data_IF_576191786496
#
_entry.id   IF_576191786496
#
_cell.length_a   1.000
_cell.length_b   1.000
_cell.length_c   1.000
_cell.angle_alpha   90.00
_cell.angle_beta   90.00
_cell.angle_gamma   90.00
#
_symmetry.space_group_name_H-M   'P 1'
#
loop_
_entity.id
_entity.type
_entity.pdbx_description
1 polymer ?
#
# COMPACT_ATOMS: atom_id res chain seq x y z
N UNK A 1 -59.94 -19.51 22.56
CA UNK A 1 -59.63 -18.64 23.32
C UNK A 1 -58.41 -18.41 23.50
N UNK A 2 -57.70 -17.47 23.01
CA UNK A 2 -56.26 -16.98 23.52
C UNK A 2 -55.28 -17.98 24.22
N UNK A 3 -54.24 -18.36 24.37
CA UNK A 3 -52.88 -17.49 23.84
C UNK A 3 -52.13 -18.10 23.44
N UNK A 4 -51.48 -16.90 21.96
CA UNK A 4 -50.14 -17.15 21.21
C UNK A 4 -48.93 -16.66 22.02
N UNK A 5 -48.24 -17.60 22.21
CA UNK A 5 -46.97 -16.89 22.63
C UNK A 5 -45.98 -17.21 21.66
N UNK A 6 -45.82 -16.21 21.24
CA UNK A 6 -44.44 -15.98 20.42
C UNK A 6 -43.04 -15.81 20.86
N UNK A 7 -42.59 -16.69 21.43
CA UNK A 7 -41.06 -16.63 21.83
C UNK A 7 -40.27 -16.12 21.07
N UNK A 8 -39.90 -14.93 21.04
CA UNK A 8 -39.02 -13.98 19.78
C UNK A 8 -37.56 -14.57 20.38
N UNK A 9 -36.89 -15.00 18.71
CA UNK A 9 -35.61 -14.88 18.09
C UNK A 9 -34.97 -13.88 18.88
N UNK A 10 -33.66 -13.81 19.25
CA UNK A 10 -32.38 -13.30 18.30
C UNK A 10 -31.21 -13.91 18.84
N UNK A 11 -30.75 -14.99 17.67
CA UNK A 11 -29.29 -15.47 17.76
C UNK A 11 -28.32 -14.26 16.95
N UNK A 12 -27.57 -13.49 17.68
CA UNK A 12 -26.47 -12.79 17.46
C UNK A 12 -25.55 -13.04 16.91
N UNK A 13 -24.90 -13.26 15.85
CA UNK A 13 -23.21 -13.54 15.32
C UNK A 13 -22.52 -12.11 16.01
N UNK A 14 -21.96 -12.79 16.64
CA UNK A 14 -20.89 -12.18 17.23
C UNK A 14 -19.62 -11.79 15.96
N UNK A 15 -19.39 -11.30 15.08
CA UNK A 15 -18.79 -11.05 14.38
C UNK A 15 -17.42 -10.40 15.09
N UNK A 16 -16.75 -11.16 14.83
CA UNK A 16 -15.06 -10.44 15.23
C UNK A 16 -14.14 -10.23 14.33
N UNK A 17 -14.26 -8.69 14.14
CA UNK A 17 -13.51 -7.64 13.86
C UNK A 17 -12.22 -8.03 14.15
N UNK A 18 -11.50 -8.90 13.09
CA UNK A 18 -9.64 -9.32 13.06
C UNK A 18 -9.23 -8.00 12.75
N UNK A 19 -8.87 -7.05 13.83
CA UNK A 19 -7.67 -5.91 13.68
C UNK A 19 -6.65 -6.17 12.95
N UNK A 20 -6.28 -6.11 12.04
CA UNK A 20 -4.78 -6.43 11.42
C UNK A 20 -4.07 -5.83 12.23
N UNK A 21 -3.27 -5.58 13.02
CA UNK A 21 -2.01 -4.41 13.22
C UNK A 21 -0.60 -4.84 12.37
N UNK A 22 -0.90 -4.17 11.27
CA UNK A 22 0.22 -3.70 10.31
C UNK A 22 1.53 -3.69 11.29
N UNK A 23 2.38 -4.50 10.50
CA UNK A 23 3.66 -4.85 11.80
C UNK A 23 4.46 -3.52 11.29
N UNK A 24 5.05 -3.23 12.51
CA UNK A 24 6.54 -2.24 12.45
C UNK A 24 7.74 -3.18 11.89
N UNK A 25 7.28 -3.63 10.52
CA UNK A 25 8.84 -3.41 10.17
C UNK A 25 9.18 -1.81 9.74
N UNK A 26 10.77 -1.75 9.66
CA UNK A 26 11.33 -0.53 9.65
C UNK A 26 11.11 -0.14 7.93
N UNK A 27 10.08 1.12 8.02
CA UNK A 27 9.65 2.16 6.95
C UNK A 27 10.91 1.76 5.87
N UNK A 28 10.77 1.64 4.91
CA UNK A 28 11.92 2.00 3.76
C UNK A 28 11.28 2.79 2.77
N UNK A 29 9.88 3.57 2.66
CA UNK A 29 9.40 4.09 1.81
C UNK A 29 8.43 5.03 2.77
N UNK A 30 8.55 6.34 2.39
CA UNK A 30 7.22 6.89 3.19
C UNK A 30 6.37 7.92 1.98
N UNK A 31 5.19 7.62 2.11
CA UNK A 31 4.57 8.52 1.16
C UNK A 31 3.18 9.44 1.91
N UNK A 32 3.74 10.99 1.27
CA UNK A 32 2.62 12.15 2.05
C UNK A 32 1.31 12.66 0.88
N UNK A 33 0.99 12.71 1.59
CA UNK A 33 -0.47 13.46 0.84
C UNK A 33 -1.17 14.31 1.66
N UNK A 34 -0.40 15.53 1.66
CA UNK A 34 -1.27 16.59 2.96
C UNK A 34 -0.92 15.78 3.97
N UNK A 35 -1.81 15.69 4.83
CA UNK A 35 -1.93 15.59 5.98
C UNK A 35 -1.75 14.14 6.07
N UNK A 36 -1.62 13.15 5.45
CA UNK A 36 -1.51 11.75 5.35
C UNK A 36 -0.56 11.36 4.74
N UNK A 37 0.43 10.57 5.60
CA UNK A 37 1.53 9.84 5.82
C UNK A 37 1.13 8.52 5.91
N UNK A 38 1.74 7.71 4.50
CA UNK A 38 1.32 6.26 4.61
C UNK A 38 2.96 5.52 4.37
N UNK A 39 3.21 4.70 5.80
CA UNK A 39 4.64 4.17 6.04
C UNK A 39 4.74 2.57 5.40
N UNK A 40 5.72 2.21 4.54
CA UNK A 40 5.57 0.99 3.73
C UNK A 40 6.91 0.41 3.98
N UNK A 41 7.30 -0.84 5.17
CA UNK A 41 8.52 -1.90 4.87
C UNK A 41 8.25 -2.12 3.48
N UNK A 42 9.61 -3.22 3.47
CA UNK A 42 9.76 -3.99 2.31
C UNK A 42 8.70 -5.40 2.10
N UNK A 43 8.71 -5.48 3.12
CA UNK A 43 7.27 -6.55 2.56
C UNK A 43 6.13 -6.21 1.94
N UNK A 44 5.92 -5.32 2.49
CA UNK A 44 4.36 -4.66 2.08
C UNK A 44 4.89 -4.42 0.31
N UNK A 45 6.11 -3.86 0.39
CA UNK A 45 6.20 -3.13 -1.09
C UNK A 45 6.44 -4.62 -2.11
N UNK A 46 6.71 -5.57 -1.57
CA UNK A 46 7.46 -6.91 -2.39
C UNK A 46 5.99 -7.69 -2.73
N UNK A 47 5.01 -7.48 -1.59
CA UNK A 47 3.41 -8.27 -1.85
C UNK A 47 3.24 -7.68 -2.99
N UNK A 48 3.40 -5.93 -3.76
CA UNK A 48 2.69 -5.61 -4.57
C UNK A 48 2.67 -6.40 -5.35
N UNK A 49 1.92 -5.98 -6.74
CA UNK A 49 1.96 -6.52 -8.18
C UNK A 49 3.41 -5.81 -9.03
N UNK A 50 4.76 -6.93 -8.82
CA UNK A 50 5.53 -6.60 -9.69
C UNK A 50 5.79 -6.78 -10.92
N UNK A 51 6.03 -5.63 -11.85
CA UNK A 51 6.51 -5.58 -12.93
C UNK A 51 8.12 -5.53 -13.39
N UNK A 52 8.81 -5.76 -14.46
CA UNK A 52 9.98 -5.75 -15.13
C UNK A 52 9.93 -4.98 -16.74
N UNK A 53 11.06 -4.45 -17.08
CA UNK A 53 10.98 -3.86 -17.74
C UNK A 53 12.79 -3.42 -18.07
N UNK A 54 12.59 -3.31 -19.57
CA UNK A 54 14.23 -3.02 -19.95
C UNK A 54 14.30 -1.69 -20.63
N UNK A 55 15.83 -0.44 -20.13
CA UNK A 55 15.32 0.53 -20.68
C UNK A 55 17.21 0.62 -21.01
N UNK A 56 17.50 1.58 -22.54
CA UNK A 56 19.31 1.64 -22.54
C UNK A 56 18.82 2.71 -22.50
N UNK A 57 20.21 3.61 -22.07
CA UNK A 57 20.48 5.42 -22.46
C UNK A 57 21.26 5.37 -23.07
N UNK A 58 21.47 6.85 -23.67
CA UNK A 58 22.83 6.96 -24.49
C UNK A 58 23.71 7.41 -23.72
N UNK A 59 23.68 7.50 -22.37
CA UNK A 59 25.30 7.78 -21.39
C UNK A 59 25.60 6.17 -20.81
N UNK A 60 24.71 5.15 -20.69
CA UNK A 60 24.84 4.03 -20.20
C UNK A 60 25.33 2.78 -21.16
N UNK A 61 26.58 2.34 -21.13
CA UNK A 61 26.55 0.67 -22.49
C UNK A 61 25.19 0.06 -21.39
N UNK A 62 25.08 -0.78 -22.55
CA UNK A 62 24.18 -1.89 -22.65
C UNK A 62 22.89 -1.33 -22.68
N UNK A 63 21.73 -2.49 -21.79
CA UNK A 63 20.36 -2.91 -21.87
C UNK A 63 20.69 -3.09 -20.48
N UNK A 64 19.54 -1.87 -19.33
CA UNK A 64 19.51 -2.43 -18.03
C UNK A 64 17.92 -2.79 -17.49
N UNK A 65 17.95 -3.41 -16.79
CA UNK A 65 16.74 -4.42 -16.44
C UNK A 65 16.14 -3.42 -15.35
N UNK A 66 15.47 -3.15 -14.62
CA UNK A 66 14.66 -2.60 -14.14
C UNK A 66 13.19 -3.34 -13.55
N UNK A 67 13.26 -3.67 -11.93
CA UNK A 67 11.71 -4.69 -11.58
C UNK A 67 11.56 -3.98 -10.19
N UNK A 68 10.16 -3.71 -10.28
CA UNK A 68 9.51 -3.57 -8.48
C UNK A 68 8.25 -3.34 -8.71
N UNK A 69 7.47 -2.87 -7.86
CA UNK A 69 6.22 -2.02 -7.60
C UNK A 69 5.32 -1.08 -8.82
N UNK A 70 4.90 -1.12 -9.74
CA UNK A 70 4.79 -0.55 -10.51
C UNK A 70 4.43 1.50 -9.80
N UNK A 71 4.52 2.16 -10.31
CA UNK A 71 4.22 3.52 -9.54
C UNK A 71 2.81 3.51 -8.93
N UNK A 72 1.84 3.22 -10.18
CA UNK A 72 0.54 3.34 -10.39
C UNK A 72 0.14 2.46 -8.89
N UNK A 73 0.47 1.61 -8.57
CA UNK A 73 0.22 0.36 -7.85
C UNK A 73 0.24 0.90 -6.15
N UNK A 74 1.74 1.77 -6.36
CA UNK A 74 1.51 2.57 -5.02
C UNK A 74 0.65 4.19 -4.84
N UNK A 75 0.17 4.33 -6.03
CA UNK A 75 -0.50 5.27 -5.78
C UNK A 75 -1.61 5.18 -5.40
N UNK A 76 -2.16 3.77 -5.91
CA UNK A 76 -3.77 3.42 -5.61
C UNK A 76 -3.70 2.77 -3.71
N UNK A 77 -2.34 2.03 -3.26
CA UNK A 77 -2.11 2.40 -2.06
C UNK A 77 -2.00 3.65 -0.90
N UNK A 78 -1.70 4.51 -1.77
CA UNK A 78 -2.35 5.71 -1.31
C UNK A 78 -3.27 6.61 -1.39
N UNK A 79 -3.60 5.82 -2.31
CA UNK A 79 -4.98 6.83 -2.75
C UNK A 79 -5.26 8.03 -2.97
N UNK A 80 -3.96 8.33 -3.93
CA UNK A 80 -3.61 9.25 -5.11
C UNK A 80 -4.46 9.20 -6.65
N UNK A 81 -5.51 9.15 -6.99
CA UNK A 81 -5.62 9.58 -8.25
C UNK A 81 -4.57 10.52 -9.27
N UNK A 82 -4.83 11.57 -9.00
CA UNK A 82 -3.79 12.37 -9.68
C UNK A 82 -3.04 13.89 -8.88
N UNK A 83 -2.28 14.58 -9.63
CA UNK A 83 -1.60 15.41 -9.17
C UNK A 83 0.10 15.37 -9.37
N UNK A 84 0.98 16.60 -9.02
CA UNK A 84 2.05 16.12 -9.14
C UNK A 84 2.85 14.93 -8.02
N UNK A 85 4.46 14.28 -8.31
CA UNK A 85 5.17 13.85 -7.49
C UNK A 85 6.12 14.24 -7.16
N UNK A 86 6.93 14.30 -6.51
CA UNK A 86 8.18 14.45 -5.93
C UNK A 86 8.67 13.15 -5.00
N UNK A 87 9.76 12.51 -5.87
CA UNK A 87 10.63 11.70 -5.43
C UNK A 87 11.61 12.07 -4.66
N UNK A 88 12.07 11.52 -3.41
CA UNK A 88 13.72 11.92 -2.83
C UNK A 88 14.25 10.83 -1.97
N UNK A 89 15.20 10.89 -2.74
CA UNK A 89 16.37 9.94 -1.96
C UNK A 89 16.67 9.55 -0.78
N UNK A 90 16.85 9.43 0.52
CA UNK A 90 18.11 8.99 1.39
C UNK A 90 19.34 9.56 1.33
N UNK A 91 19.48 10.03 0.46
CA UNK A 91 21.15 10.15 0.06
C UNK A 91 21.44 11.46 -1.10
N UNK A 92 20.02 11.95 -0.99
CA UNK A 92 19.62 13.48 -2.17
C UNK A 92 20.20 14.64 -1.38
N UNK A 93 20.73 14.74 -0.43
CA UNK A 93 22.05 15.95 -0.14
C UNK A 93 22.96 15.83 -0.39
N UNK A 94 23.11 16.22 -1.41
CA UNK A 94 24.52 16.45 -1.86
C UNK A 94 25.03 18.09 -1.26
N UNK A 95 25.72 18.14 -0.24
CA UNK A 95 26.57 19.11 0.35
C UNK A 95 28.10 18.43 0.72
#
# INVERSE_FOLDING_TARGET
MKHFRFASLFLAPLFAAAVTTAASADAVLTVTNGEKVLEMNAATLNALPQVSFETSTIWTDGTISFSGPSLRSLMDQAGISDGQLTLTAIDADCN
#
